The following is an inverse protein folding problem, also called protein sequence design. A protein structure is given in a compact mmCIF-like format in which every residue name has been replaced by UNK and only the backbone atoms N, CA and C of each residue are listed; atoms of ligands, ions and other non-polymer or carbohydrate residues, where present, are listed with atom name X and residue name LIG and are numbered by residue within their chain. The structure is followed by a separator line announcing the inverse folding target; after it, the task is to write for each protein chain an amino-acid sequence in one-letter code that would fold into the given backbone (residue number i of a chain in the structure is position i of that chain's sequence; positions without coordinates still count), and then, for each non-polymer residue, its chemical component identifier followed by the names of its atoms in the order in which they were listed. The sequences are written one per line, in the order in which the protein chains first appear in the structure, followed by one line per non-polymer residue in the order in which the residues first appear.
data_IF_859502304883
#
_entry.id   IF_859502304883
#
_cell.length_a   1.000
_cell.length_b   1.000
_cell.length_c   1.000
_cell.angle_alpha   90.00
_cell.angle_beta   90.00
_cell.angle_gamma   90.00
#
_symmetry.space_group_name_H-M   'P 1'
#
loop_
_entity.id
_entity.type
_entity.pdbx_description
1 polymer ?
#
# COMPACT_ATOMS: atom_id res chain seq x y z
N UNK A 1 -3.04 20.40 -0.55
CA UNK A 1 -2.58 19.86 0.48
C UNK A 1 -1.65 18.94 0.54
N UNK A 2 -2.24 17.45 -0.03
CA UNK A 2 -1.29 16.55 -0.70
C UNK A 2 0.11 16.42 -1.58
N UNK A 3 0.15 17.99 -2.58
CA UNK A 3 1.34 18.48 -3.39
C UNK A 3 2.14 18.89 -1.97
N UNK A 4 1.76 19.79 -0.98
CA UNK A 4 2.70 20.43 0.13
C UNK A 4 3.43 19.09 1.00
N UNK A 5 2.36 17.95 1.00
CA UNK A 5 3.34 17.07 1.36
C UNK A 5 4.30 16.48 1.13
N UNK A 6 4.33 15.80 -0.46
CA UNK A 6 4.69 15.96 -1.36
C UNK A 6 6.38 16.60 -1.12
N UNK A 7 5.69 17.79 -1.48
CA UNK A 7 6.92 18.91 -1.30
C UNK A 7 7.83 18.88 0.16
N UNK A 8 7.09 18.81 1.05
CA UNK A 8 7.53 18.42 2.49
C UNK A 8 8.32 17.12 2.53
N UNK A 9 7.71 16.00 2.38
CA UNK A 9 8.71 14.48 2.01
C UNK A 9 10.29 15.28 0.87
N UNK A 10 9.88 15.41 0.46
CA UNK A 10 11.05 15.60 -0.96
C UNK A 10 12.22 16.50 -0.08
N UNK A 11 11.87 17.26 0.90
CA UNK A 11 12.99 18.26 1.54
C UNK A 11 13.55 17.29 2.41
N UNK A 12 12.77 16.47 3.26
CA UNK A 12 13.89 15.18 3.75
C UNK A 12 14.84 14.34 3.21
N UNK A 13 15.18 14.13 1.99
CA UNK A 13 16.02 13.41 1.45
C UNK A 13 17.30 13.63 1.85
N UNK A 14 17.86 14.67 2.93
CA UNK A 14 19.26 14.49 3.37
C UNK A 14 19.51 13.75 4.67
N UNK A 15 17.72 13.07 4.81
CA UNK A 15 18.36 12.23 6.27
C UNK A 15 17.48 10.59 5.97
N UNK A 16 17.70 10.37 4.18
CA UNK A 16 17.89 9.05 3.72
C UNK A 16 18.81 8.37 3.39
N UNK A 17 19.49 7.14 3.48
CA UNK A 17 20.25 6.83 3.03
C UNK A 17 19.93 6.24 1.76
N UNK A 18 21.48 6.27 1.07
CA UNK A 18 21.01 5.86 -0.35
C UNK A 18 22.20 4.57 -0.51
N UNK A 19 21.81 3.27 -1.35
CA UNK A 19 22.03 1.84 -1.55
C UNK A 19 23.16 1.72 -2.23
N UNK A 20 24.04 0.91 -2.28
CA UNK A 20 25.09 0.55 -3.52
C UNK A 20 24.69 0.86 -4.91
N UNK A 21 23.61 0.84 -5.06
CA UNK A 21 23.48 1.78 -6.61
C UNK A 21 23.40 2.94 -6.55
N UNK A 22 23.65 3.58 -5.54
CA UNK A 22 23.39 5.26 -5.86
C UNK A 22 21.98 6.13 -6.24
N UNK A 23 21.05 5.40 -6.59
CA UNK A 23 20.11 5.67 -6.89
C UNK A 23 18.91 5.32 -5.83
N UNK A 24 19.18 4.05 -5.59
CA UNK A 24 17.72 3.43 -4.83
C UNK A 24 17.78 4.38 -3.29
N UNK A 25 16.85 4.75 -2.60
CA UNK A 25 17.13 5.07 -1.34
C UNK A 25 16.78 3.84 -0.39
N UNK A 26 16.59 4.01 1.30
CA UNK A 26 16.22 3.22 2.34
C UNK A 26 14.42 3.35 2.36
N UNK A 27 13.93 4.13 1.36
CA UNK A 27 12.39 3.77 1.45
C UNK A 27 11.89 4.92 1.76
N UNK A 28 10.67 4.74 1.69
CA UNK A 28 9.08 6.08 1.74
C UNK A 28 8.28 5.82 1.85
N UNK A 29 7.33 6.40 2.52
CA UNK A 29 6.03 6.45 2.28
C UNK A 29 5.13 7.66 3.05
N UNK A 30 3.58 7.85 2.10
CA UNK A 30 2.85 8.58 2.56
C UNK A 30 1.19 8.04 3.26
N UNK A 31 1.21 8.14 4.68
CA UNK A 31 0.07 7.73 4.59
C UNK A 31 -1.24 9.11 4.60
N UNK A 32 -2.04 8.64 3.89
CA UNK A 32 -2.97 10.03 3.48
C UNK A 32 -4.70 9.33 4.46
N UNK A 33 -5.77 10.05 4.65
CA UNK A 33 -6.77 10.15 4.69
C UNK A 33 -7.09 9.71 3.52
N UNK A 34 -7.80 8.49 3.72
CA UNK A 34 -8.52 7.97 2.40
C UNK A 34 -9.02 8.86 1.46
N UNK A 35 -8.61 9.18 0.48
CA UNK A 35 -9.25 9.72 -0.72
C UNK A 35 -10.39 9.64 -1.33
N UNK A 36 -11.65 9.85 -0.53
CA UNK A 36 -13.04 9.10 -0.89
C UNK A 36 -13.65 9.35 -2.66
N UNK A 37 -12.75 10.62 -3.05
CA UNK A 37 -13.40 11.34 -4.23
C UNK A 37 -12.54 10.81 -5.24
N UNK A 38 -10.99 10.33 -5.16
CA UNK A 38 -10.81 9.69 -5.97
C UNK A 38 -10.85 8.18 -6.23
N UNK A 39 -11.26 7.31 -4.77
CA UNK A 39 -11.50 6.32 -5.17
C UNK A 39 -12.67 6.02 -5.57
N UNK A 40 -13.35 6.74 -5.48
CA UNK A 40 -15.10 6.83 -6.11
C UNK A 40 -15.26 6.62 -7.35
N UNK A 41 -14.30 7.79 -7.95
CA UNK A 41 -13.96 7.96 -9.83
C UNK A 41 -13.52 6.77 -9.64
N UNK A 42 -12.43 6.31 -9.55
CA UNK A 42 -12.03 4.94 -9.93
C UNK A 42 -13.08 4.02 -9.99
N UNK A 43 -13.63 3.92 -9.08
CA UNK A 43 -14.69 2.43 -9.59
C UNK A 43 -15.42 3.17 -10.45
N UNK A 44 -15.81 4.41 -10.48
CA UNK A 44 -17.03 4.55 -11.61
C UNK A 44 -16.26 4.36 -13.24
N UNK A 45 -15.04 4.67 -13.22
CA UNK A 45 -14.42 4.39 -14.57
C UNK A 45 -14.47 3.03 -14.77
N UNK A 46 -14.32 1.86 -13.60
CA UNK A 46 -14.06 0.73 -13.83
C UNK A 46 -15.91 -0.01 -13.83
N UNK A 47 -16.70 0.70 -13.83
CA UNK A 47 -18.24 0.43 -13.58
C UNK A 47 -18.64 -0.16 -12.18
N UNK A 48 -17.84 -0.16 -11.16
CA UNK A 48 -17.63 -0.77 -9.96
C UNK A 48 -18.79 0.27 -9.52
N UNK A 49 -19.66 -0.88 -7.95
CA UNK A 49 -20.68 0.15 -7.20
C UNK A 49 -20.02 0.31 -5.85
N UNK A 50 -19.75 1.29 -5.17
CA UNK A 50 -18.89 1.81 -4.17
C UNK A 50 -20.49 1.84 -2.73
N UNK A 51 -20.22 0.99 -1.63
CA UNK A 51 -21.00 1.34 -0.91
C UNK A 51 -20.73 2.89 -0.22
N UNK A 52 -21.82 3.20 0.64
CA UNK A 52 -21.29 4.73 1.60
C UNK A 52 -19.98 4.01 2.54
N UNK A 53 -20.23 3.09 3.01
CA UNK A 53 -18.99 2.51 3.85
C UNK A 53 -18.11 1.42 2.87
N UNK A 54 -17.25 1.63 2.47
CA UNK A 54 -17.06 1.20 1.78
C UNK A 54 -14.85 0.98 2.08
N UNK A 55 -14.05 -0.16 2.09
CA UNK A 55 -12.65 0.22 2.29
C UNK A 55 -11.99 0.01 1.43
N UNK A 56 -10.53 0.03 1.21
CA UNK A 56 -8.85 0.05 0.48
C UNK A 56 -8.27 -0.42 1.30
N UNK A 57 -7.50 -1.80 0.30
CA UNK A 57 -6.20 -2.54 0.96
C UNK A 57 -5.19 -2.42 0.00
N UNK A 58 -4.60 -1.53 0.18
CA UNK A 58 -3.15 -1.52 -0.75
C UNK A 58 -2.20 -2.87 -0.21
N UNK A 59 -2.26 -3.55 -1.11
CA UNK A 59 -1.29 -4.69 -1.19
C UNK A 59 0.35 -5.14 -1.87
N UNK A 60 1.22 -5.48 -1.34
CA UNK A 60 2.38 -5.94 -2.21
C UNK A 60 1.94 -7.35 -2.35
N UNK A 61 2.26 -8.52 -3.47
CA UNK A 61 2.04 -9.50 -3.66
C UNK A 61 3.43 -9.69 -4.55
N UNK A 62 3.21 -11.33 -4.52
CA UNK A 62 4.58 -11.60 -5.68
C UNK A 62 4.14 -11.19 -7.32
N UNK A 63 5.22 -11.06 -7.71
CA UNK A 63 5.43 -10.99 -9.07
C UNK A 63 5.09 -12.11 -9.84
N UNK A 64 5.26 -13.44 -9.53
CA UNK A 64 4.78 -14.77 -10.00
C UNK A 64 3.32 -14.64 -10.09
N UNK A 65 2.66 -14.95 -10.52
CA UNK A 65 1.44 -14.87 -10.80
C UNK A 65 0.19 -16.05 -10.15
N UNK A 66 1.09 -17.11 -10.12
CA UNK A 66 0.41 -18.82 -9.46
C UNK A 66 0.74 -17.86 -7.93
N UNK A 67 1.53 -17.26 -7.23
CA UNK A 67 1.71 -17.29 -5.91
C UNK A 67 0.69 -15.80 -5.34
N UNK A 68 0.73 -15.07 -6.37
CA UNK A 68 -0.41 -13.44 -6.25
C UNK A 68 -1.21 -14.30 -5.76
N UNK A 69 -1.86 -15.23 -6.98
CA UNK A 69 -3.73 -15.52 -7.14
C UNK A 69 -3.52 -16.48 -6.37
N UNK A 70 -2.37 -17.10 -5.38
CA UNK A 70 -2.90 -17.62 -4.14
C UNK A 70 -2.78 -16.76 -2.95
N UNK A 71 -2.47 -15.70 -3.05
CA UNK A 71 -2.70 -14.87 -1.97
C UNK A 71 -4.01 -14.14 -2.10
N UNK A 72 -4.22 -13.76 -3.55
CA UNK A 72 -5.25 -13.04 -3.33
C UNK A 72 -6.43 -13.79 -2.89
N UNK A 73 -6.57 -15.39 -3.68
CA UNK A 73 -7.51 -16.23 -3.11
C UNK A 73 -8.04 -16.24 -1.27
N UNK A 74 -6.95 -16.41 -0.57
CA UNK A 74 -6.61 -16.26 0.84
C UNK A 74 -7.53 -14.91 1.51
N UNK A 75 -6.94 -13.65 0.65
CA UNK A 75 -7.45 -12.38 1.29
C UNK A 75 -8.59 -12.41 0.89
N UNK A 76 -9.28 -12.92 -0.33
CA UNK A 76 -10.44 -13.16 -0.81
C UNK A 76 -11.58 -13.67 0.19
N UNK A 77 -11.28 -14.96 0.71
CA UNK A 77 -11.53 -15.97 1.42
C UNK A 77 -12.08 -15.11 2.91
N UNK A 78 -11.05 -14.61 3.36
CA UNK A 78 -10.95 -14.19 4.98
C UNK A 78 -12.03 -12.95 4.72
N UNK A 79 -11.64 -11.63 3.52
CA UNK A 79 -12.82 -11.09 3.60
C UNK A 79 -14.06 -11.38 3.50
N UNK A 80 -14.50 -12.50 2.62
CA UNK A 80 -16.02 -13.02 3.16
C UNK A 80 -16.41 -13.88 4.50
N UNK A 81 -15.29 -14.42 4.96
CA UNK A 81 -15.69 -14.77 6.37
C UNK A 81 -16.25 -13.55 7.39
N UNK A 82 -15.58 -12.35 7.18
CA UNK A 82 -15.41 -11.17 7.71
C UNK A 82 -17.00 -10.08 7.34
N UNK A 83 -17.86 -11.25 6.01
CA UNK A 83 -18.96 -10.95 5.55
C UNK A 83 -18.59 -9.67 4.93
N UNK A 84 -17.25 -9.20 4.33
CA UNK A 84 -17.01 -7.96 3.59
C UNK A 84 -17.76 -7.81 2.02
N UNK A 85 -18.44 -7.38 1.18
CA UNK A 85 -18.26 -7.78 -0.01
C UNK A 85 -17.35 -7.21 -1.26
N UNK A 86 -16.55 -7.98 -1.98
CA UNK A 86 -15.31 -7.78 -2.62
C UNK A 86 -16.25 -6.82 -4.08
N UNK A 87 -15.32 -5.89 -4.18
CA UNK A 87 -16.01 -5.29 -5.71
C UNK A 87 -14.76 -5.40 -6.32
N UNK A 88 -13.55 -5.15 -6.52
CA UNK A 88 -12.54 -5.67 -7.19
C UNK A 88 -11.26 -5.37 -6.91
N UNK A 89 -10.04 -5.56 -7.53
CA UNK A 89 -9.07 -5.57 -7.65
C UNK A 89 -8.55 -4.61 -8.92
N UNK A 90 -7.24 -3.83 -7.78
CA UNK A 90 -6.91 -2.25 -8.97
C UNK A 90 -5.70 -2.78 -9.04
N UNK A 91 -4.81 -3.38 -10.22
CA UNK A 91 -3.17 -2.98 -10.76
C UNK A 91 -3.24 -1.47 -9.80
N UNK A 92 -2.24 -1.15 -9.14
CA UNK A 92 -2.16 0.74 -8.98
C UNK A 92 -1.08 1.35 -10.38
N UNK A 93 -1.61 1.52 -10.56
CA UNK A 93 -0.37 2.55 -12.25
C UNK A 93 0.83 2.86 -11.11
N UNK A 94 2.04 2.09 -12.06
CA UNK A 94 3.37 3.02 -11.15
C UNK A 94 4.11 2.84 -12.49
N UNK A 95 5.19 4.00 -12.26
CA UNK A 95 6.56 3.70 -13.55
C UNK A 95 7.64 3.57 -12.59
N UNK A 96 7.93 2.17 -13.34
CA UNK A 96 9.41 1.80 -12.77
C UNK A 96 10.85 2.61 -12.83
N UNK A 97 10.57 3.25 -14.35
CA UNK A 97 11.60 3.83 -14.89
C UNK A 97 12.53 4.42 -13.41
N UNK A 98 11.69 4.79 -12.73
CA UNK A 98 12.40 6.13 -11.68
C UNK A 98 13.31 5.56 -10.61
N UNK A 99 13.41 3.98 -10.40
CA UNK A 99 13.60 3.02 -9.66
C UNK A 99 15.17 2.84 -10.21
N UNK A 100 16.00 2.56 -8.93
CA UNK A 100 17.21 2.48 -9.36
C UNK A 100 17.45 0.60 -9.19
N UNK A 101 18.58 -0.27 -9.39
CA UNK A 101 18.28 -1.54 -9.91
C UNK A 101 18.35 -2.20 -8.23
N UNK A 102 18.46 -1.53 -7.34
CA UNK A 102 18.03 -2.43 -6.29
C UNK A 102 16.47 -2.69 -5.70
N UNK A 103 16.00 -1.35 -6.06
CA UNK A 103 14.15 -1.22 -6.18
C UNK A 103 13.78 -1.81 -6.54
N UNK A 104 14.24 -1.78 -8.18
CA UNK A 104 14.00 -2.83 -9.19
C UNK A 104 13.90 -3.84 -9.34
N UNK A 105 14.74 -4.66 -9.01
CA UNK A 105 14.99 -6.35 -8.90
C UNK A 105 13.91 -6.68 -7.60
N UNK A 106 13.46 -6.14 -6.84
CA UNK A 106 12.65 -6.87 -5.75
C UNK A 106 11.39 -5.96 -5.68
N UNK A 107 10.81 -5.26 -6.63
CA UNK A 107 9.73 -4.65 -7.09
C UNK A 107 8.60 -5.47 -6.78
N UNK A 108 7.85 -5.78 -5.72
CA UNK A 108 6.25 -6.08 -5.97
C UNK A 108 5.52 -5.88 -6.67
N UNK A 109 4.31 -6.55 -7.23
CA UNK A 109 3.46 -6.10 -7.43
C UNK A 109 2.12 -5.59 -6.63
N UNK A 110 1.90 -4.36 -7.12
CA UNK A 110 0.96 -3.32 -6.08
C UNK A 110 -0.48 -3.25 -6.35
N UNK A 111 -1.29 -3.52 -5.47
CA UNK A 111 -2.42 -3.90 -6.02
C UNK A 111 -3.25 -3.07 -4.82
N UNK A 112 -4.64 -2.69 -5.28
CA UNK A 112 -5.88 -2.19 -4.51
C UNK A 112 -6.52 -3.49 -4.24
N UNK A 113 -7.56 -3.70 -3.15
CA UNK A 113 -8.87 -4.39 -3.13
C UNK A 113 -10.11 -3.34 -2.59
N UNK A 114 -11.11 -3.39 -3.40
CA UNK A 114 -12.09 -2.55 -2.78
C UNK A 114 -12.95 -3.43 -2.19
N UNK A 115 -13.44 -3.25 -1.01
CA UNK A 115 -14.81 -4.19 -0.48
C UNK A 115 -15.54 -3.11 0.05
N UNK A 116 -16.94 -3.63 0.21
CA UNK A 116 -18.04 -2.89 0.85
C UNK A 116 -18.29 -3.35 1.77
N UNK A 117 -18.93 -2.74 2.83
CA UNK A 117 -19.21 -3.39 4.61
C UNK A 117 -20.99 -3.59 4.29
N UNK A 118 -21.46 -4.39 4.81
CA UNK A 118 -22.63 -4.74 5.01
C UNK A 118 -23.53 -2.93 5.32
N UNK A 119 -25.10 -3.75 4.93
CA UNK A 119 -25.88 -2.28 5.36
C UNK A 119 -26.24 -2.34 6.48
N UNK A 120 -25.97 -1.20 7.34
CA UNK A 120 -26.30 -0.86 8.43
C UNK A 120 -24.83 -0.91 9.72
N UNK A 121 -23.71 -1.38 9.20
CA UNK A 121 -22.40 -1.38 10.00
C UNK A 121 -21.76 0.16 9.62
N UNK A 122 -21.29 0.58 10.72
CA UNK A 122 -20.71 1.87 10.93
C UNK A 122 -19.36 1.97 10.68
N UNK A 123 -18.53 3.20 10.44
CA UNK A 123 -17.00 2.91 10.08
C UNK A 123 -16.22 1.97 11.08
N UNK A 124 -16.32 2.32 12.09
CA UNK A 124 -15.87 2.03 13.11
C UNK A 124 -16.12 -0.06 13.15
N UNK A 125 -17.19 -0.50 13.02
CA UNK A 125 -17.40 -1.92 12.77
C UNK A 125 -16.89 -2.79 11.83
N UNK A 126 -16.76 -1.69 10.38
CA UNK A 126 -15.76 -2.21 9.79
C UNK A 126 -13.81 -1.96 9.98
N UNK A 127 -13.74 -1.11 10.20
CA UNK A 127 -12.09 -0.87 10.96
C UNK A 127 -11.60 -2.07 11.61
N UNK A 128 -12.69 -2.37 12.77
CA UNK A 128 -12.24 -4.16 13.66
C UNK A 128 -12.17 -4.98 12.74
N UNK A 129 -13.32 -5.28 11.99
CA UNK A 129 -13.41 -6.73 11.08
C UNK A 129 -12.44 -6.59 9.88
N UNK A 130 -11.84 -5.58 9.36
CA UNK A 130 -10.71 -5.24 8.46
C UNK A 130 -9.30 -5.77 9.32
N UNK A 131 -9.43 -5.12 10.36
CA UNK A 131 -8.01 -5.47 11.28
C UNK A 131 -8.19 -7.25 11.49
N UNK A 132 -9.04 -8.22 11.90
CA UNK A 132 -9.45 -8.89 12.20
C UNK A 132 -9.14 -10.08 10.65
N UNK A 133 -9.53 -9.45 9.59
CA UNK A 133 -9.37 -10.06 8.45
C UNK A 133 -7.98 -10.18 7.91
N UNK A 134 -7.18 -8.69 8.22
CA UNK A 134 -5.84 -8.85 8.00
C UNK A 134 -4.75 -9.60 8.59
N UNK A 135 -5.43 -9.77 10.35
CA UNK A 135 -4.45 -10.68 10.86
C UNK A 135 -5.07 -12.26 10.73
N UNK A 136 -5.45 -12.86 10.02
CA UNK A 136 -6.12 -14.14 9.48
C UNK A 136 -4.98 -14.38 8.45
N UNK A 137 -5.04 -13.39 7.38
CA UNK A 137 -4.41 -13.49 6.12
C UNK A 137 -3.15 -13.51 6.04
N UNK A 138 -2.31 -12.72 7.33
CA UNK A 138 -0.99 -12.76 7.26
C UNK A 138 -0.34 -13.95 8.06
N UNK A 139 -1.50 -14.43 8.84
CA UNK A 139 -1.13 -16.08 9.31
C UNK A 139 -1.35 -16.88 8.34
N UNK A 140 -2.12 -17.17 7.17
CA UNK A 140 -2.62 -18.44 6.53
C UNK A 140 -1.31 -17.67 5.11
N UNK A 141 -0.85 -16.82 4.42
CA UNK A 141 -0.42 -16.48 3.52
C UNK A 141 0.91 -16.78 3.67
N UNK A 142 1.59 -17.77 3.38
CA UNK A 142 3.33 -18.21 3.11
C UNK A 142 4.01 -17.46 2.35
N UNK A 143 3.55 -16.57 1.13
CA UNK A 143 4.14 -15.80 0.27
C UNK A 143 5.07 -14.37 1.49
N UNK A 144 6.36 -14.39 1.28
CA UNK A 144 7.11 -13.83 2.27
C UNK A 144 7.39 -12.53 1.38
N UNK A 145 6.67 -12.11 -0.17
CA UNK A 145 6.57 -11.38 -0.60
C UNK A 145 5.29 -10.32 -0.52
N UNK A 146 4.17 -11.25 0.15
CA UNK A 146 2.96 -10.66 0.32
C UNK A 146 2.99 -9.67 1.87
N UNK A 147 2.41 -8.41 1.63
CA UNK A 147 2.49 -7.58 2.63
C UNK A 147 1.50 -6.62 2.51
N UNK A 148 0.57 -6.57 3.61
CA UNK A 148 -0.92 -5.58 3.57
C UNK A 148 -0.19 -4.19 4.06
N UNK A 149 -0.01 -2.82 3.02
CA UNK A 149 0.39 -2.12 3.30
C UNK A 149 -0.58 -0.88 4.70
N UNK A 150 -1.55 -1.09 3.82
CA UNK A 150 -3.15 -0.76 4.94
C UNK A 150 -4.16 -1.16 4.19
N UNK A 151 -5.02 -1.60 5.05
CA UNK A 151 -6.47 -1.97 5.15
C UNK A 151 -7.92 -1.19 5.67
N UNK A 152 -7.78 -0.09 5.07
CA UNK A 152 -9.25 0.60 6.21
C UNK A 152 -10.05 1.53 5.21
N UNK A 153 -11.07 1.96 5.96
CA UNK A 153 -11.83 2.76 5.19
C UNK A 153 -11.54 4.29 5.53
N UNK A 154 -10.61 4.18 6.33
CA UNK A 154 -10.01 5.83 6.67
C UNK A 154 -8.69 6.43 6.21
N UNK A 155 -7.96 5.47 6.08
CA UNK A 155 -6.53 5.32 5.66
C UNK A 155 -6.20 4.36 4.22
N UNK A 156 -5.46 5.30 3.39
CA UNK A 156 -4.47 4.51 2.96
C UNK A 156 -3.12 4.87 2.34
N UNK A 157 -1.95 4.04 2.44
CA UNK A 157 -0.64 4.10 2.24
C UNK A 157 -0.32 4.18 1.24
N UNK A 158 0.98 4.85 0.63
CA UNK A 158 1.72 4.59 -0.24
C UNK A 158 3.45 4.80 -0.33
N UNK A 159 3.49 3.54 -0.61
CA UNK A 159 5.04 3.59 0.00
C UNK A 159 5.65 2.77 -1.05
N UNK A 160 7.15 2.68 -1.11
CA UNK A 160 7.96 1.94 -1.55
C UNK A 160 9.29 2.23 -1.84
N UNK A 161 10.54 1.21 -1.96
CA UNK A 161 12.08 1.29 -1.60
C UNK A 161 12.29 2.29 -2.89
N UNK A 162 12.32 3.95 -2.78
CA UNK A 162 12.79 4.77 -3.47
C UNK A 162 12.86 5.69 -2.96
N UNK A 163 13.61 7.00 -3.02
CA UNK A 163 13.69 8.23 -2.36
C UNK A 163 12.49 9.12 -2.38
N UNK A 164 12.24 10.06 -1.49
CA UNK A 164 11.34 10.57 -1.29
C UNK A 164 10.71 11.15 -2.10
N UNK A 165 11.69 12.01 -3.25
CA UNK A 165 11.54 12.72 -4.02
C UNK A 165 10.81 12.05 -5.16
N UNK A 166 11.37 10.58 -5.22
CA UNK A 166 10.31 10.07 -6.69
C UNK A 166 9.32 9.33 -6.45
N UNK A 167 8.79 9.32 -5.20
CA UNK A 167 7.50 8.67 -4.49
C UNK A 167 6.41 9.09 -5.74
N UNK A 168 6.28 10.49 -5.83
CA UNK A 168 5.34 10.79 -6.15
C UNK A 168 5.62 10.61 -8.03
N UNK A 169 6.39 10.14 -8.08
CA UNK A 169 6.67 9.92 -9.80
C UNK A 169 6.69 8.38 -10.28
N UNK A 170 6.57 7.59 -8.90
CA UNK A 170 7.28 6.22 -9.34
C UNK A 170 5.02 5.71 -9.33
N UNK A 171 4.36 6.50 -8.25
CA UNK A 171 3.23 6.29 -8.22
C UNK A 171 2.10 7.17 -8.91
N UNK A 172 1.98 7.27 -9.94
CA UNK A 172 1.09 8.07 -11.05
C UNK A 172 -0.56 8.58 -10.14
N UNK A 173 -1.17 8.11 -9.53
CA UNK A 173 -1.88 8.24 -8.68
C UNK A 173 -1.79 9.06 -7.45
N UNK A 174 -0.23 9.92 -7.55
CA UNK A 174 0.02 10.35 -6.16
C UNK A 174 0.09 11.90 -7.26
N UNK A 175 0.50 11.46 -8.62
CA UNK A 175 0.47 12.78 -9.34
C UNK A 175 -0.43 13.05 -10.59
N UNK A 176 -2.01 12.63 -10.01
CA UNK A 176 -3.35 12.95 -10.30
C UNK A 176 -3.81 14.11 -9.43
N UNK A 177 -4.34 15.12 -10.29
CA UNK A 177 -4.79 15.95 -9.33
C UNK A 177 -6.70 15.88 -8.75
N UNK A 178 -6.79 14.73 -8.69
CA UNK A 178 -7.87 14.59 -8.34
C UNK A 178 -7.72 13.59 -6.90
N UNK A 179 -6.48 13.18 -6.78
CA UNK A 179 -5.99 12.95 -5.54
C UNK A 179 -5.66 13.65 -4.62
N UNK A 180 -6.63 14.02 -3.85
CA UNK A 180 -6.93 15.14 -2.76
C UNK A 180 -7.26 14.70 -1.44
N UNK A 181 -6.06 15.03 -0.36
CA UNK A 181 -6.30 14.06 1.19
C UNK A 181 -6.37 15.59 1.94
N UNK A 182 -7.14 15.36 3.18
CA UNK A 182 -6.70 16.73 4.01
C UNK A 182 -5.76 16.17 5.20
N UNK A 183 -5.10 14.85 5.69
CA UNK A 183 -4.57 14.78 6.43
C UNK A 183 -3.75 13.75 5.24
N UNK A 184 -1.84 14.23 5.46
CA UNK A 184 -1.03 13.75 4.84
C UNK A 184 -0.12 13.40 5.67
N UNK A 185 0.72 12.37 5.89
CA UNK A 185 1.84 12.11 7.26
C UNK A 185 2.84 11.37 6.03
N UNK A 186 4.06 11.62 6.11
CA UNK A 186 5.09 11.57 5.63
C UNK A 186 6.01 10.78 6.51
N UNK A 187 6.70 9.86 6.03
CA UNK A 187 8.20 8.79 6.85
C UNK A 187 9.36 8.77 6.23
N UNK A 188 10.03 8.74 5.77
CA UNK A 188 11.52 8.92 5.32
C UNK A 188 12.08 7.30 5.77
N UNK A 189 11.33 6.05 6.73
CA UNK A 189 11.78 4.97 7.02
C UNK A 189 10.46 4.01 7.27
N UNK A 190 9.60 4.14 6.49
CA UNK A 190 8.27 3.45 6.23
C UNK A 190 8.44 2.09 5.97
N UNK A 191 9.30 1.61 5.48
CA UNK A 191 9.79 0.20 4.92
C UNK A 191 10.42 -0.44 6.14
N UNK A 192 10.74 -0.04 7.61
CA UNK A 192 11.18 -0.66 8.98
C UNK A 192 10.43 -1.79 9.25
N UNK A 193 9.38 -2.35 8.38
CA UNK A 193 8.71 -3.79 8.92
C UNK A 193 8.86 -4.62 8.14
N UNK A 194 10.05 -5.58 8.90
CA UNK A 194 10.85 -7.39 8.30
C UNK A 194 9.71 -7.56 7.09
N UNK A 195 8.49 -7.54 6.95
CA UNK A 195 8.16 -7.87 5.75
C UNK A 195 7.77 -7.19 4.55
N UNK A 196 7.41 -6.24 4.49
CA UNK A 196 8.08 -5.00 3.50
C UNK A 196 9.37 -4.72 2.90
N UNK A 197 10.30 -4.94 4.05
CA UNK A 197 11.78 -5.16 3.94
C UNK A 197 11.67 -6.23 2.89
N UNK A 198 11.54 -7.53 3.31
CA UNK A 198 11.19 -8.80 2.35
C UNK A 198 10.29 -8.88 0.73
N UNK A 199 9.21 -7.96 0.98
CA UNK A 199 8.59 -7.59 -0.66
C UNK A 199 9.38 -6.79 -1.32
N UNK A 200 10.40 -6.17 -0.98
CA UNK A 200 11.54 -5.44 -0.97
C UNK A 200 12.39 -6.15 -1.05
N UNK A 201 12.73 -7.44 -0.92
CA UNK A 201 13.94 -8.18 -1.45
C UNK A 201 15.14 -7.42 -0.55
N UNK A 202 15.30 -5.85 0.47
CA UNK A 202 15.99 -6.02 1.55
C UNK A 202 16.20 -6.63 2.20
N UNK A 203 16.97 -7.73 2.15
CA UNK A 203 17.58 -7.89 3.83
C UNK A 203 18.44 -7.55 4.58
N UNK A 204 18.01 -6.28 5.28
CA UNK A 204 18.86 -5.98 6.41
C UNK A 204 18.81 -7.12 7.53
N UNK A 205 20.14 -7.88 7.78
CA UNK A 205 19.64 -8.41 9.04
C UNK A 205 19.75 -7.48 10.45
N UNK A 206 18.68 -7.80 11.03
CA UNK A 206 18.66 -7.07 12.36
C UNK A 206 19.61 -7.53 13.20
N UNK A 207 20.83 -6.94 12.99
CA UNK A 207 21.81 -7.22 14.11
C UNK A 207 21.62 -5.92 15.05
N UNK A 208 21.34 -6.74 16.29
CA UNK A 208 21.13 -6.14 17.97
C UNK A 208 20.08 -5.29 17.78
N UNK A 209 19.12 -5.77 18.48
CA UNK A 209 18.00 -5.07 19.52
C UNK A 209 17.89 -6.70 20.53
N UNK A 210 18.72 -6.85 21.07
CA UNK A 210 19.07 -7.82 22.49
C UNK A 210 20.10 -7.02 23.27
N UNK A 211 19.68 -5.79 24.10
CA UNK A 211 19.84 -5.56 25.62
C UNK A 211 19.36 -4.97 26.58
#
# INVERSE_FOLDING_TARGET
MVRTAIHALARMQHRGAILADGKTGDGCGLLLQKPDRFFRMVAEERGWRLAKNYAVGMMFLSQNEEEARASRRIVEEELQNETLSIVGWREVPTNPDVLGEIALSSLPRIEQIFVNAPAGWRPRDMERRLFVARRRIEKRVQDDSFYVCSFSNLVTIYKGLCMPADLPRFYLDLADLRLESAICLFHPALLNQYRAALAFGTAVPLSGAQR
#
